data_IF_182404242640
#
_entry.id   IF_182404242640
#
_cell.length_a   1.000
_cell.length_b   1.000
_cell.length_c   1.000
_cell.angle_alpha   90.00
_cell.angle_beta   90.00
_cell.angle_gamma   90.00
#
_symmetry.space_group_name_H-M   'P 1'
#
loop_
_entity.id
_entity.type
_entity.pdbx_description
1 polymer ?
#
# COMPACT_ATOMS: atom_id res chain seq x y z
N UNK A 1 0.64 -8.09 7.90
CA UNK A 1 2.60 -8.35 7.77
C UNK A 1 2.55 -9.73 7.11
N UNK A 2 1.99 -10.88 8.06
CA UNK A 2 2.71 -12.30 7.64
C UNK A 2 2.36 -12.57 6.00
N UNK A 3 1.38 -12.16 5.22
CA UNK A 3 1.20 -12.18 3.90
C UNK A 3 2.38 -11.90 3.45
N UNK A 4 1.81 -10.29 3.27
CA UNK A 4 2.89 -9.70 2.22
C UNK A 4 4.57 -9.48 2.88
N UNK A 5 4.95 -9.61 4.34
CA UNK A 5 6.03 -8.74 4.75
C UNK A 5 6.08 -10.27 5.88
N UNK A 6 6.63 -11.54 5.58
CA UNK A 6 6.52 -12.45 6.46
C UNK A 6 8.24 -12.50 7.42
N UNK A 7 9.15 -12.25 6.67
CA UNK A 7 10.07 -11.75 7.55
C UNK A 7 10.22 -10.61 8.61
N UNK A 8 9.63 -9.72 8.51
CA UNK A 8 9.54 -8.42 9.12
C UNK A 8 8.43 -8.79 10.27
N UNK A 9 7.49 -9.51 9.68
CA UNK A 9 6.30 -10.35 11.11
C UNK A 9 6.82 -10.75 11.94
N UNK A 10 7.74 -11.67 11.48
CA UNK A 10 8.83 -12.64 12.47
C UNK A 10 9.47 -11.89 13.12
N UNK A 11 9.69 -10.35 13.07
CA UNK A 11 10.97 -9.66 14.22
C UNK A 11 9.77 -9.29 15.42
N UNK A 12 8.80 -9.23 15.15
CA UNK A 12 8.01 -8.42 15.66
C UNK A 12 7.34 -9.24 17.23
N UNK A 13 7.35 -8.71 18.29
CA UNK A 13 6.81 -9.42 19.64
C UNK A 13 5.13 -8.99 19.37
N UNK A 14 4.44 -9.93 18.87
CA UNK A 14 3.02 -9.96 19.28
C UNK A 14 2.15 -10.24 20.51
N UNK A 15 2.97 -10.83 21.17
CA UNK A 15 2.39 -11.08 22.76
C UNK A 15 2.57 -9.79 23.07
N UNK A 16 3.03 -8.37 22.86
CA UNK A 16 3.01 -7.21 23.49
C UNK A 16 1.79 -6.03 22.72
N UNK A 17 1.84 -5.09 23.31
CA UNK A 17 0.58 -4.40 22.83
C UNK A 17 1.13 -3.42 21.90
N UNK A 18 0.15 -3.50 20.81
CA UNK A 18 0.46 -2.48 19.18
C UNK A 18 -0.53 -1.56 19.26
N UNK A 19 0.32 -0.36 18.66
CA UNK A 19 -0.71 0.87 18.91
C UNK A 19 -0.85 1.42 17.14
N UNK A 20 -1.75 1.64 17.02
CA UNK A 20 -2.69 2.13 15.73
C UNK A 20 -2.46 3.60 16.03
N UNK A 21 -1.51 4.03 14.82
CA UNK A 21 -1.28 5.53 15.08
C UNK A 21 -2.02 6.24 13.98
N UNK A 22 -3.09 6.21 13.14
CA UNK A 22 -3.60 6.78 11.73
C UNK A 22 -3.70 7.96 12.05
N UNK A 23 -4.01 8.77 12.86
CA UNK A 23 -4.48 10.07 13.29
C UNK A 23 -3.47 10.98 13.19
N UNK A 24 -2.37 10.21 14.26
CA UNK A 24 -1.27 10.80 14.03
C UNK A 24 -0.25 10.82 12.97
N UNK A 25 -0.35 9.71 12.12
CA UNK A 25 0.09 9.86 10.56
C UNK A 25 -0.49 10.47 9.81
N UNK A 26 -1.79 11.15 9.98
CA UNK A 26 -2.21 12.18 8.74
C UNK A 26 -1.89 13.33 9.53
N UNK A 27 -1.90 14.05 10.48
CA UNK A 27 -1.16 15.06 11.32
C UNK A 27 0.12 15.23 10.72
N UNK A 28 1.32 14.08 10.56
CA UNK A 28 2.54 14.46 10.51
C UNK A 28 2.95 14.23 8.48
N UNK A 29 1.64 13.85 7.94
CA UNK A 29 1.44 13.93 6.63
C UNK A 29 0.94 15.52 5.62
N UNK A 30 -0.02 15.86 6.38
CA UNK A 30 -0.78 16.88 5.60
C UNK A 30 0.00 18.34 5.92
N UNK A 31 1.57 18.76 6.83
CA UNK A 31 1.98 19.72 6.35
C UNK A 31 3.01 19.44 5.32
N UNK A 32 2.58 18.17 4.84
CA UNK A 32 3.66 17.77 3.04
C UNK A 32 2.84 18.16 2.37
N UNK A 33 2.26 19.52 1.40
CA UNK A 33 1.87 19.36 0.06
C UNK A 33 1.36 18.53 -0.73
N UNK A 34 1.59 17.38 -0.34
CA UNK A 34 1.74 15.52 -1.10
C UNK A 34 0.89 15.11 -1.11
N UNK A 35 -0.58 15.82 -0.82
CA UNK A 35 -2.27 15.54 -1.45
C UNK A 35 -2.52 13.87 -0.39
N UNK A 36 -3.46 14.13 0.28
CA UNK A 36 -4.46 13.23 1.23
C UNK A 36 -4.71 12.03 -0.03
N UNK A 37 -4.35 10.85 -0.34
CA UNK A 37 -4.44 9.94 -1.25
C UNK A 37 -4.21 8.39 -0.60
N UNK A 38 -3.81 7.98 0.30
CA UNK A 38 -3.90 6.46 0.45
C UNK A 38 -3.72 5.88 1.74
N UNK A 39 -3.99 4.54 1.84
CA UNK A 39 -4.19 4.39 3.14
C UNK A 39 -3.10 3.26 3.76
N UNK A 40 -2.05 4.87 4.18
CA UNK A 40 -1.00 4.50 5.08
C UNK A 40 -1.55 4.59 6.09
N UNK A 41 -0.75 3.36 6.91
CA UNK A 41 -1.09 2.78 8.35
C UNK A 41 0.33 2.94 9.03
N UNK A 42 0.18 3.79 10.47
CA UNK A 42 1.13 3.55 11.64
C UNK A 42 1.08 2.68 12.71
N UNK A 43 1.91 2.17 13.05
CA UNK A 43 1.73 0.83 13.93
C UNK A 43 3.30 1.03 14.81
N UNK A 44 2.71 1.23 15.82
CA UNK A 44 3.90 0.78 17.27
C UNK A 44 3.81 -0.11 17.52
N UNK A 45 4.68 -0.86 17.55
CA UNK A 45 5.02 -2.28 17.72
C UNK A 45 6.64 -2.74 18.55
N UNK A 46 6.29 -3.59 19.24
CA UNK A 46 7.69 -4.51 20.18
C UNK A 46 8.82 -5.11 19.32
N UNK A 47 9.48 -5.66 19.19
CA UNK A 47 10.51 -6.36 18.61
C UNK A 47 11.32 -6.94 18.74
N UNK A 48 11.18 -8.38 18.64
CA UNK A 48 11.89 -9.90 20.10
C UNK A 48 13.29 -9.72 20.41
N UNK A 49 13.69 -8.79 19.70
CA UNK A 49 15.49 -9.01 20.11
C UNK A 49 15.72 -7.85 21.34
N UNK A 50 14.91 -8.05 22.42
CA UNK A 50 15.56 -7.47 23.77
C UNK A 50 15.58 -6.02 23.86
N UNK A 51 15.94 -5.17 22.83
CA UNK A 51 16.01 -4.13 23.65
C UNK A 51 14.40 -3.32 23.67
N UNK A 52 14.04 -3.08 24.56
CA UNK A 52 12.29 -2.29 24.92
C UNK A 52 12.50 -1.25 23.67
N UNK A 53 12.67 -1.42 22.40
CA UNK A 53 12.45 -0.23 21.65
C UNK A 53 11.43 -0.72 20.63
N UNK A 54 10.37 0.36 21.65
CA UNK A 54 9.31 0.47 19.70
C UNK A 54 9.48 1.13 18.92
N UNK A 55 9.44 0.01 17.56
CA UNK A 55 9.49 1.02 16.32
C UNK A 55 8.37 1.36 15.56
N UNK A 56 8.23 2.21 14.71
CA UNK A 56 7.43 2.84 14.27
C UNK A 56 7.31 1.66 12.78
N UNK A 57 5.86 1.13 12.15
CA UNK A 57 5.72 0.42 10.97
C UNK A 57 4.60 1.77 9.97
N UNK A 58 5.65 2.10 9.19
CA UNK A 58 4.93 2.31 7.91
C UNK A 58 4.23 1.32 6.83
N UNK A 59 3.06 1.43 6.62
CA UNK A 59 2.84 0.43 5.34
C UNK A 59 1.74 1.64 4.66
N UNK A 60 2.50 1.85 2.99
CA UNK A 60 1.91 2.34 1.82
C UNK A 60 1.54 1.47 1.02
N UNK A 61 -0.18 1.37 0.94
CA UNK A 61 -0.93 0.62 -0.53
C UNK A 61 -0.60 2.00 -1.40
N UNK A 62 0.05 1.41 -2.69
CA UNK A 62 0.11 2.21 -3.77
C UNK A 62 -0.54 1.61 -4.89
N UNK A 63 -1.74 2.08 -5.23
CA UNK A 63 -2.60 1.44 -6.70
C UNK A 63 -2.37 1.82 -7.59
N UNK A 64 -1.46 2.59 -7.87
CA UNK A 64 -0.95 3.54 -9.39
C UNK A 64 0.36 3.80 -9.66
N UNK A 65 0.83 3.45 -10.42
CA UNK A 65 2.44 4.41 -10.78
C UNK A 65 2.44 5.38 -10.91
N UNK A 66 3.51 6.15 -9.81
CA UNK A 66 3.83 7.37 -9.42
C UNK A 66 5.40 7.37 -9.31
N UNK A 67 5.99 8.79 -10.20
CA UNK A 67 7.12 8.79 -9.98
C UNK A 67 7.43 9.26 -8.96
N UNK A 68 7.01 9.94 -8.16
CA UNK A 68 6.98 10.29 -6.84
C UNK A 68 7.19 9.30 -5.99
N UNK A 69 6.69 8.36 -5.69
CA UNK A 69 6.33 7.43 -4.81
C UNK A 69 7.41 6.95 -3.82
N UNK A 70 8.56 6.84 -4.51
CA UNK A 70 9.58 6.62 -3.60
C UNK A 70 10.35 7.54 -2.57
N UNK A 71 10.30 8.76 -3.30
CA UNK A 71 10.43 10.50 -2.26
C UNK A 71 9.55 10.53 -1.26
N UNK A 72 8.41 9.85 -1.60
CA UNK A 72 7.25 9.86 -0.59
C UNK A 72 7.67 9.28 0.57
N UNK A 73 7.71 7.60 -0.11
CA UNK A 73 8.29 6.75 1.44
C UNK A 73 9.26 7.95 1.85
N UNK A 74 10.15 7.78 1.75
CA UNK A 74 11.38 9.02 2.09
C UNK A 74 10.69 9.85 3.39
N UNK A 75 10.05 10.85 2.56
CA UNK A 75 9.75 12.04 3.49
C UNK A 75 8.76 11.57 4.30
N UNK A 76 8.17 10.66 4.46
CA UNK A 76 7.00 9.99 5.14
C UNK A 76 7.76 8.99 6.67
N UNK A 77 8.93 8.43 6.07
CA UNK A 77 9.77 8.09 6.86
C UNK A 77 10.82 8.67 7.72
N UNK A 78 11.37 9.76 7.08
CA UNK A 78 11.76 10.74 7.59
C UNK A 78 11.04 11.55 8.81
N UNK A 79 9.64 11.95 8.72
CA UNK A 79 8.94 12.50 9.53
C UNK A 79 8.02 12.25 10.59
N UNK A 80 8.17 10.65 10.36
CA UNK A 80 7.79 9.59 11.32
C UNK A 80 9.10 9.48 12.42
N UNK A 81 10.29 9.54 11.70
CA UNK A 81 11.29 9.61 12.50
C UNK A 81 11.80 10.88 13.99
N UNK A 82 11.84 11.81 12.75
CA UNK A 82 11.80 13.42 13.47
C UNK A 82 11.11 13.64 14.42
N UNK A 83 9.85 12.74 14.05
CA UNK A 83 8.50 13.33 15.10
C UNK A 83 8.59 12.33 16.83
N UNK A 84 9.50 11.21 16.26
CA UNK A 84 9.16 10.25 17.38
C UNK A 84 10.55 9.71 18.02
N UNK A 85 11.45 10.30 17.00
CA UNK A 85 12.95 10.03 17.65
C UNK A 85 12.84 8.63 17.78
N UNK A 86 12.17 7.32 17.08
CA UNK A 86 12.23 5.92 17.24
C UNK A 86 12.61 5.54 15.80
N UNK A 87 13.20 4.08 15.19
CA UNK A 87 13.34 3.51 13.95
C UNK A 87 12.00 3.62 13.91
N UNK A 88 11.82 3.64 12.45
CA UNK A 88 10.80 3.59 11.48
C UNK A 88 11.36 2.34 10.28
N UNK A 89 10.41 1.41 10.57
CA UNK A 89 10.16 0.45 8.81
C UNK A 89 9.13 0.75 8.07
N UNK A 90 9.65 1.20 7.02
CA UNK A 90 8.62 1.69 5.34
C UNK A 90 8.18 0.49 5.01
N UNK A 91 7.12 -0.02 4.45
CA UNK A 91 6.63 -1.31 3.98
C UNK A 91 5.49 -0.47 2.52
N UNK A 92 6.16 -1.36 1.71
CA UNK A 92 4.90 -0.89 0.60
C UNK A 92 4.35 -2.23 0.12
N UNK A 93 3.02 -2.26 -0.48
CA UNK A 93 2.41 -2.74 -1.24
C UNK A 93 2.09 -2.08 -2.45
N UNK A 94 2.13 -2.73 -3.60
CA UNK A 94 2.58 -2.08 -4.76
C UNK A 94 0.95 -3.13 -5.71
N UNK A 95 -0.23 -2.25 -5.39
CA UNK A 95 -1.37 -2.91 -6.51
C UNK A 95 -1.67 -2.09 -7.72
N UNK A 96 -0.50 -1.36 -8.29
CA UNK A 96 -0.61 -0.92 -9.89
C UNK A 96 -0.64 -2.18 -10.44
N UNK A 97 -0.99 -1.83 -12.02
CA UNK A 97 -0.68 -3.20 -13.15
C UNK A 97 0.48 -3.42 -13.96
N UNK A 98 1.77 -2.30 -13.09
CA UNK A 98 2.80 -2.42 -14.52
C UNK A 98 3.49 -3.22 -13.04
N UNK A 99 3.61 -4.54 -13.87
CA UNK A 99 4.98 -5.87 -13.83
C UNK A 99 6.31 -5.13 -13.02
N UNK A 100 6.77 -4.23 -13.83
CA UNK A 100 8.22 -3.38 -13.87
C UNK A 100 8.90 -2.88 -12.32
N UNK A 101 7.28 -2.06 -12.75
CA UNK A 101 7.24 -0.79 -11.46
C UNK A 101 7.50 -1.14 -9.79
N UNK A 102 8.94 -1.18 -9.62
CA UNK A 102 8.53 -1.98 -8.02
C UNK A 102 9.86 -1.28 -7.19
N UNK A 103 9.74 0.66 -7.33
CA UNK A 103 10.22 1.28 -6.58
C UNK A 103 10.61 0.78 -5.25
N UNK A 104 11.94 0.60 -4.74
CA UNK A 104 12.15 0.12 -3.23
C UNK A 104 13.39 1.10 -2.37
N UNK A 105 13.61 1.76 -3.01
CA UNK A 105 14.64 2.68 -2.52
C UNK A 105 14.26 4.30 -2.88
N UNK A 106 14.95 5.72 -2.43
CA UNK A 106 15.34 6.89 -2.80
C UNK A 106 15.94 7.22 -1.75
N UNK A 107 16.94 8.37 -2.68
CA UNK A 107 17.46 8.71 -1.56
C UNK A 107 18.86 9.74 -2.74
N UNK A 108 19.78 10.71 -2.15
CA UNK A 108 20.68 11.27 -2.86
C UNK A 108 21.89 11.80 -1.86
N UNK A 109 22.66 11.96 -3.03
CA UNK A 109 24.13 12.48 -2.30
C UNK A 109 24.78 13.75 -2.80
N UNK A 110 25.33 14.59 -1.96
CA UNK A 110 25.86 15.94 -2.21
C UNK A 110 26.58 16.13 -1.27
N UNK A 111 27.87 16.75 -2.19
CA UNK A 111 29.17 17.40 -1.07
C UNK A 111 29.83 15.83 -0.21
N UNK A 112 29.64 15.27 -0.80
CA UNK A 112 29.98 13.71 0.40
C UNK A 112 28.89 13.39 1.57
N UNK A 113 27.88 13.72 1.35
CA UNK A 113 26.48 13.68 2.64
C UNK A 113 26.33 12.54 1.58
N UNK A 114 25.74 11.50 2.31
CA UNK A 114 24.83 10.49 1.60
C UNK A 114 23.51 10.40 2.32
N UNK A 115 22.34 10.44 1.71
CA UNK A 115 21.12 9.78 2.69
C UNK A 115 20.20 9.39 1.70
N UNK A 116 19.96 8.09 2.13
CA UNK A 116 18.97 6.87 1.38
C UNK A 116 18.48 6.17 2.17
N UNK A 117 17.11 5.24 2.00
CA UNK A 117 16.08 4.69 2.27
C UNK A 117 15.82 3.78 1.58
N UNK A 118 16.37 2.84 2.28
CA UNK A 118 15.78 1.15 1.30
C UNK A 118 14.44 0.81 1.94
N UNK A 119 13.57 0.54 0.94
CA UNK A 119 12.50 -0.55 2.47
C UNK A 119 11.82 -1.72 1.22
N UNK A 120 11.38 -2.83 1.97
CA UNK A 120 10.58 -4.17 1.22
C UNK A 120 9.40 -3.43 0.34
N UNK A 121 9.01 -4.31 -0.31
CA UNK A 121 8.27 -3.71 -1.54
C UNK A 121 7.62 -5.35 -1.57
N UNK A 122 6.33 -5.29 -1.41
CA UNK A 122 5.31 -6.39 -1.89
C UNK A 122 4.32 -6.13 -2.99
N UNK A 123 4.42 -6.64 -4.15
CA UNK A 123 3.60 -6.57 -5.88
C UNK A 123 2.83 -7.35 -5.33
N UNK A 124 1.65 -6.98 -6.24
CA UNK A 124 0.26 -7.87 -5.95
C UNK A 124 0.86 -8.91 -7.30
N UNK A 125 1.27 -7.82 -8.36
CA UNK A 125 1.14 -8.79 -9.81
C UNK A 125 2.06 -9.96 -9.65
N UNK A 126 2.95 -9.75 -8.31
CA UNK A 126 3.99 -11.37 -8.15
C UNK A 126 3.32 -12.40 -7.85
N UNK A 127 1.76 -12.57 -7.63
CA UNK A 127 1.17 -13.31 -7.23
C UNK A 127 -0.10 -13.97 -7.96
N UNK A 128 0.11 -13.34 -9.82
CA UNK A 128 -0.71 -14.00 -10.78
C UNK A 128 -0.68 -15.06 -10.99
N UNK A 129 0.64 -15.96 -10.74
CA UNK A 129 1.07 -17.40 -10.90
C UNK A 129 0.41 -18.10 -9.93
N UNK A 130 0.08 -17.39 -8.76
CA UNK A 130 -0.19 -18.25 -7.36
C UNK A 130 -2.03 -18.29 -7.48
N UNK A 131 -2.87 -17.86 -7.88
CA UNK A 131 -3.92 -17.59 -8.18
C UNK A 131 -4.78 -19.04 -7.22
N UNK A 132 -4.49 -20.04 -7.98
CA UNK A 132 -5.31 -21.35 -7.50
C UNK A 132 -4.83 -21.87 -5.80
N UNK A 133 -3.59 -21.52 -5.62
CA UNK A 133 -2.82 -21.51 -4.12
C UNK A 133 -3.44 -20.24 -3.14
N UNK A 134 -3.34 -19.39 -3.39
CA UNK A 134 -4.27 -18.50 -2.58
C UNK A 134 -5.48 -18.42 -3.08
N UNK A 135 -5.91 -19.43 -3.45
CA UNK A 135 -7.98 -19.41 -3.31
C UNK A 135 -8.04 -20.20 -2.44
N UNK A 136 -6.96 -21.83 -2.42
CA UNK A 136 -6.95 -22.49 -1.17
C UNK A 136 -6.62 -21.89 0.33
N UNK A 137 -5.44 -20.65 0.42
CA UNK A 137 -5.23 -20.51 1.89
C UNK A 137 -6.42 -20.10 2.19
N UNK A 138 -6.03 -20.26 3.82
CA UNK A 138 -6.73 -19.72 4.93
C UNK A 138 -6.60 -18.14 4.83
N UNK A 139 -5.91 -17.80 4.68
CA UNK A 139 -5.34 -16.23 4.89
C UNK A 139 -6.24 -15.09 3.78
N UNK A 140 -6.81 -14.54 4.92
CA UNK A 140 -8.02 -13.66 4.19
C UNK A 140 -7.16 -12.39 2.68
N UNK A 141 -5.64 -12.27 3.37
CA UNK A 141 -4.96 -11.32 2.08
C UNK A 141 -5.00 -12.10 1.06
N UNK A 142 -4.56 -13.41 0.74
CA UNK A 142 -4.56 -14.17 -0.36
C UNK A 142 -5.51 -13.87 -1.38
N UNK A 143 -7.00 -14.20 -0.65
CA UNK A 143 -8.23 -14.11 -1.40
C UNK A 143 -8.59 -12.29 -1.72
N UNK A 144 -8.04 -11.19 -0.56
CA UNK A 144 -8.41 -9.79 -1.33
C UNK A 144 -7.17 -9.39 -2.43
N UNK A 145 -5.63 -10.53 -2.55
CA UNK A 145 -4.62 -10.42 -3.85
C UNK A 145 -5.53 -10.88 -4.90
N UNK A 146 -6.27 -12.20 -4.99
CA UNK A 146 -6.87 -13.01 -6.00
C UNK A 146 -7.85 -11.96 -6.23
N UNK A 147 -8.81 -11.64 -5.60
CA UNK A 147 -9.64 -10.04 -6.00
C UNK A 147 -9.42 -9.15 -6.69
N UNK A 148 -8.31 -8.90 -6.16
CA UNK A 148 -7.65 -7.62 -6.85
C UNK A 148 -6.86 -7.79 -8.08
N UNK A 149 -6.30 -8.58 -8.57
CA UNK A 149 -5.63 -9.48 -9.36
C UNK A 149 -6.86 -9.77 -10.44
N UNK A 150 -7.81 -10.72 -10.51
CA UNK A 150 -8.94 -10.66 -10.89
C UNK A 150 -9.82 -10.07 -11.31
N UNK A 151 -10.03 -8.55 -10.80
CA UNK A 151 -10.49 -6.88 -11.13
C UNK A 151 -9.77 -6.63 -11.95
N UNK A 152 -8.48 -6.45 -11.59
CA UNK A 152 -7.50 -5.66 -13.30
C UNK A 152 -7.82 -6.66 -14.13
N UNK A 153 -7.80 -8.27 -14.11
CA UNK A 153 -7.38 -8.81 -15.37
C UNK A 153 -8.70 -8.37 -16.28
N UNK A 154 -9.66 -8.36 -15.44
CA UNK A 154 -11.31 -7.98 -16.03
C UNK A 154 -11.89 -6.89 -16.37
N UNK A 155 -10.72 -5.89 -16.38
CA UNK A 155 -11.07 -4.07 -16.07
C UNK A 155 -12.41 -4.12 -17.23
N UNK A 156 -11.97 -4.24 -18.57
CA UNK A 156 -12.58 -4.39 -19.91
C UNK A 156 -13.71 -5.24 -20.18
N UNK A 157 -13.76 -6.46 -19.13
CA UNK A 157 -14.76 -7.61 -20.27
C UNK A 157 -15.43 -7.90 -18.57
N UNK A 158 -16.72 -7.28 -18.53
CA UNK A 158 -18.46 -7.10 -18.22
C UNK A 158 -18.50 -8.85 -17.90
N UNK A 159 -18.58 -9.75 -18.31
CA UNK A 159 -19.03 -11.20 -18.37
C UNK A 159 -17.90 -11.82 -17.54
N UNK A 160 -16.40 -11.98 -17.95
CA UNK A 160 -15.79 -12.23 -17.47
C UNK A 160 -15.50 -11.99 -15.76
N UNK A 161 -15.51 -10.36 -15.45
CA UNK A 161 -15.60 -9.72 -14.27
C UNK A 161 -16.92 -10.48 -13.50
N UNK A 162 -18.14 -10.98 -13.86
CA UNK A 162 -19.05 -11.12 -12.98
C UNK A 162 -18.63 -12.83 -13.13
N UNK A 163 -18.34 -13.64 -13.84
CA UNK A 163 -17.93 -14.99 -13.45
C UNK A 163 -16.93 -14.62 -12.83
N UNK A 164 -15.42 -14.21 -12.57
CA UNK A 164 -14.58 -13.75 -11.42
C UNK A 164 -15.43 -13.63 -10.03
N UNK A 165 -16.25 -12.93 -9.73
CA UNK A 165 -16.69 -11.99 -8.79
C UNK A 165 -17.53 -13.98 -8.49
N UNK A 166 -18.26 -14.04 -9.16
CA UNK A 166 -19.16 -15.39 -8.77
C UNK A 166 -18.53 -16.50 -8.02
N UNK A 167 -17.09 -17.03 -8.54
CA UNK A 167 -16.28 -17.81 -8.50
C UNK A 167 -15.89 -17.47 -6.75
N UNK A 168 -15.33 -16.34 -6.89
CA UNK A 168 -14.64 -15.69 -5.82
C UNK A 168 -16.07 -15.88 -4.32
N UNK A 169 -16.54 -15.82 -4.45
CA UNK A 169 -18.40 -15.43 -3.90
C UNK A 169 -18.72 -17.35 -3.33
N UNK A 170 -18.35 -17.76 -4.48
CA UNK A 170 -18.75 -19.40 -3.59
C UNK A 170 -17.65 -19.96 -2.91
N UNK A 171 -16.33 -19.85 -3.33
CA UNK A 171 -15.70 -20.29 -2.31
C UNK A 171 -15.41 -19.66 -0.57
N UNK A 172 -16.09 -18.12 -1.06
CA UNK A 172 -15.59 -17.71 0.79
C UNK A 172 -17.02 -18.48 1.28
N UNK A 173 -18.22 -18.55 0.38
CA UNK A 173 -19.39 -19.27 1.14
C UNK A 173 -19.12 -21.32 1.67
N UNK A 174 -18.33 -21.78 0.62
CA UNK A 174 -17.64 -22.94 1.29
C UNK A 174 -16.73 -22.90 2.11
N UNK A 175 -16.02 -21.59 2.60
CA UNK A 175 -15.55 -21.58 3.73
C UNK A 175 -15.66 -21.58 4.82
N UNK A 176 -17.31 -21.09 4.86
CA UNK A 176 -18.23 -21.01 6.31
C UNK A 176 -17.92 -19.66 6.47
N UNK A 177 -17.79 -18.30 5.47
CA UNK A 177 -17.48 -16.90 5.76
C UNK A 177 -18.95 -16.59 6.02
N UNK A 178 -19.26 -15.89 6.86
CA UNK A 178 -20.23 -15.15 7.08
C UNK A 178 -20.92 -13.94 6.05
N UNK A 179 -21.68 -13.78 5.87
CA UNK A 179 -22.19 -12.94 5.36
C UNK A 179 -21.50 -11.54 5.38
N UNK A 180 -21.13 -10.80 6.54
CA UNK A 180 -20.71 -9.93 6.76
C UNK A 180 -19.21 -9.83 6.61
N UNK A 181 -18.67 -11.02 7.00
CA UNK A 181 -17.23 -11.06 6.04
C UNK A 181 -16.60 -10.77 5.06
N UNK A 182 -18.02 -11.15 3.79
CA UNK A 182 -18.08 -11.20 2.83
C UNK A 182 -18.27 -10.03 2.33
N UNK A 183 -19.21 -9.14 2.52
CA UNK A 183 -19.23 -7.87 2.31
C UNK A 183 -18.06 -7.01 2.97
N UNK A 184 -17.37 -7.06 3.95
CA UNK A 184 -16.31 -6.04 4.19
C UNK A 184 -15.07 -6.47 3.04
N UNK A 185 -14.89 -8.19 3.13
CA UNK A 185 -13.75 -8.20 1.85
C UNK A 185 -14.00 -7.42 0.58
N UNK A 186 -15.62 -7.38 0.15
CA UNK A 186 -15.93 -6.60 -0.99
C UNK A 186 -15.79 -4.91 -0.97
N UNK A 187 -16.26 -4.68 0.13
CA UNK A 187 -16.00 -3.03 0.65
C UNK A 187 -15.00 -3.02 0.68
N UNK A 188 -13.85 -3.64 1.19
CA UNK A 188 -11.82 -3.16 1.27
C UNK A 188 -11.71 -2.90 -0.47
N UNK A 189 -12.11 -4.00 -0.93
CA UNK A 189 -11.47 -3.99 -2.66
C UNK A 189 -12.34 -2.83 -3.37
N UNK A 190 -13.54 -2.51 -3.09
CA UNK A 190 -14.51 -1.51 -3.77
C UNK A 190 -13.67 0.24 -3.52
N UNK A 191 -13.32 -0.18 -2.17
CA UNK A 191 -13.01 1.49 -1.45
C UNK A 191 -11.14 1.82 -1.91
N UNK A 192 -10.60 0.77 -2.22
CA UNK A 192 -9.44 0.71 -3.32
C UNK A 192 -9.42 1.56 -4.41
N UNK A 193 -10.91 1.33 -5.36
CA UNK A 193 -11.36 1.26 -6.45
C UNK A 193 -11.64 3.15 -6.75
N UNK A 194 -12.56 3.22 -5.48
CA UNK A 194 -13.29 5.07 -5.10
C UNK A 194 -11.99 5.83 -5.24
N UNK A 195 -11.42 5.50 -4.41
CA UNK A 195 -9.79 6.43 -4.16
C UNK A 195 -9.00 6.20 -5.77
N UNK A 196 -8.70 5.39 -6.37
CA UNK A 196 -8.14 5.38 -7.23
C UNK A 196 -8.56 6.46 -8.62
N UNK A 197 -10.28 5.65 -8.95
CA UNK A 197 -11.26 7.04 -9.31
C UNK A 197 -10.80 8.37 -9.03
N UNK A 198 -10.79 9.15 -8.07
CA UNK A 198 -10.75 10.26 -7.52
C UNK A 198 -9.38 10.69 -7.67
N UNK A 199 -8.31 9.63 -7.88
CA UNK A 199 -6.76 10.66 -7.50
C UNK A 199 -6.54 10.39 -9.26
N UNK A 200 -7.07 9.73 -10.18
CA UNK A 200 -7.15 9.77 -12.08
C UNK A 200 -7.64 10.85 -12.36
N UNK A 201 -8.69 11.65 -11.91
CA UNK A 201 -9.59 12.75 -12.27
C UNK A 201 -8.88 14.13 -11.61
N UNK A 202 -8.00 14.15 -10.73
CA UNK A 202 -7.82 15.10 -10.53
C UNK A 202 -5.92 15.41 -10.48
N UNK A 203 -5.33 14.23 -11.29
CA UNK A 203 -3.80 14.47 -11.85
C UNK A 203 -4.12 14.87 -13.03
N UNK A 204 -5.11 14.61 -14.26
CA UNK A 204 -5.74 15.42 -15.19
C UNK A 204 -5.95 16.67 -14.98
N UNK A 205 -6.42 17.49 -14.22
CA UNK A 205 -6.68 18.91 -13.58
C UNK A 205 -5.71 20.07 -13.44
N UNK A 206 -4.95 19.10 -12.86
CA UNK A 206 -3.60 19.95 -12.15
C UNK A 206 -2.43 20.03 -13.83
N UNK A 207 -2.17 18.71 -14.98
CA UNK A 207 -1.38 19.50 -15.72
C UNK A 207 -1.91 20.21 -16.48
N UNK A 208 -3.11 20.58 -17.47
CA UNK A 208 -3.72 21.32 -17.78
C UNK A 208 -3.29 23.09 -17.56
N UNK A 209 -2.82 22.85 -16.28
CA UNK A 209 -3.06 24.37 -15.48
C UNK A 209 -1.19 25.06 -15.59
N UNK A 210 -0.08 24.57 -15.59
CA UNK A 210 0.89 24.80 -15.73
C UNK A 210 1.55 24.41 -17.32
N UNK A 211 0.57 23.74 -17.74
CA UNK A 211 1.53 24.15 -19.50
C UNK A 211 1.65 25.36 -20.02
N UNK A 212 0.56 26.44 -19.69
CA UNK A 212 0.06 27.94 -20.79
C UNK A 212 0.25 28.83 -20.09
N UNK A 213 1.77 28.45 -18.68
CA UNK A 213 2.20 30.15 -18.61
C UNK A 213 3.96 30.79 -18.51
N UNK A 214 4.16 29.71 -20.00
CA UNK A 214 5.78 29.50 -19.97
C UNK A 214 6.20 30.48 -21.54
N UNK A 215 4.46 30.34 -22.18
CA UNK A 215 5.37 30.14 -23.64
C UNK A 215 4.90 31.66 -24.51
N UNK A 216 4.60 32.63 -23.67
CA UNK A 216 4.73 34.16 -24.58
C UNK A 216 5.64 35.38 -23.57
N UNK A 217 6.61 35.50 -23.98
CA UNK A 217 7.40 36.33 -23.75
C UNK A 217 8.44 36.18 -24.36
N UNK A 218 8.94 36.76 -25.79
CA UNK A 218 10.20 37.59 -26.94
C UNK A 218 9.45 39.13 -26.83
#
# INVERSE_FOLDING_TARGET
MAFYFPDACAQIDWSKEHVFLDQELRAVVQDAELGTRFVDRLVRVQVLNGSESWIYIHVEVQGTKQAEFAKRMFVYNYRIFDRYEKPVASLAVLADEHKQWKPSSYGFAVLGCRHTLEFPVAKLTDYEDKIDELLVSENAFGLITVAHILTQQTRKQHQERYKAKLRLIRILYQRHWDKQRVIDLFSAIHHQRRKNWYSQRRGNRYGNRYGNRYGQRR
#
